data_IF_993978812277
#
_entry.id   IF_993978812277
#
_cell.length_a   1.000
_cell.length_b   1.000
_cell.length_c   1.000
_cell.angle_alpha   90.00
_cell.angle_beta   90.00
_cell.angle_gamma   90.00
#
_symmetry.space_group_name_H-M   'P 1'
#
loop_
_entity.id
_entity.type
_entity.pdbx_description
1 polymer ?
#
# COMPACT_ATOMS: atom_id res chain seq x y z
N UNK A 1 -17.36 -7.99 -1.31
CA UNK A 1 -16.25 -8.50 -0.51
C UNK A 1 -16.81 -8.19 1.17
N UNK A 2 -16.93 -6.84 1.24
CA UNK A 2 -17.65 -6.39 2.33
C UNK A 2 -18.29 -7.19 3.23
N UNK A 3 -19.96 -7.38 2.26
CA UNK A 3 -20.63 -8.28 2.79
C UNK A 3 -20.51 -9.45 3.45
N UNK A 4 -19.51 -9.98 2.48
CA UNK A 4 -18.91 -11.74 2.84
C UNK A 4 -17.98 -12.13 4.01
N UNK A 5 -17.40 -10.55 4.54
CA UNK A 5 -16.58 -10.33 5.40
C UNK A 5 -17.72 -10.21 6.68
N UNK A 6 -18.55 -10.33 6.58
CA UNK A 6 -19.83 -10.64 8.06
C UNK A 6 -19.40 -11.39 8.58
N UNK A 7 -19.33 -11.42 9.68
CA UNK A 7 -19.95 -13.15 10.28
C UNK A 7 -19.12 -14.18 10.52
N UNK A 8 -17.55 -13.87 10.09
CA UNK A 8 -16.55 -15.18 9.78
C UNK A 8 -15.59 -14.35 10.91
N UNK A 9 -14.65 -15.74 11.67
CA UNK A 9 -13.89 -15.54 12.60
C UNK A 9 -12.46 -14.98 12.50
N UNK A 10 -12.35 -13.72 11.12
CA UNK A 10 -11.39 -13.27 10.84
C UNK A 10 -11.65 -11.88 10.87
N UNK A 11 -11.04 -10.74 11.13
CA UNK A 11 -11.51 -9.61 10.69
C UNK A 11 -11.06 -8.69 9.39
N UNK A 12 -11.69 -8.43 8.56
CA UNK A 12 -11.11 -8.32 6.95
C UNK A 12 -11.70 -6.80 7.09
N UNK A 13 -10.95 -6.09 6.65
CA UNK A 13 -10.48 -4.58 6.82
C UNK A 13 -10.05 -4.37 5.14
N UNK A 14 -10.73 -3.15 4.46
CA UNK A 14 -10.79 -2.97 3.43
C UNK A 14 -9.95 -1.33 3.21
N UNK A 15 -8.71 -1.52 1.48
CA UNK A 15 -8.48 0.03 1.20
C UNK A 15 -9.40 -0.07 0.09
N UNK A 16 -9.83 1.14 -0.47
CA UNK A 16 -10.28 1.17 -1.57
C UNK A 16 -9.59 1.45 -2.97
N UNK A 17 -9.58 0.65 -4.13
CA UNK A 17 -8.36 0.41 -5.18
C UNK A 17 -8.44 2.28 -5.70
N UNK A 18 -7.17 2.52 -5.96
CA UNK A 18 -6.87 3.72 -6.46
C UNK A 18 -6.48 4.12 -8.17
N UNK A 19 -5.96 2.81 -8.55
CA UNK A 19 -5.79 3.03 -9.94
C UNK A 19 -6.24 1.40 -10.72
N UNK A 20 -7.92 2.12 -10.94
CA UNK A 20 -8.63 1.16 -11.73
C UNK A 20 -8.91 2.36 -12.93
N UNK A 21 -9.04 1.82 -13.73
CA UNK A 21 -7.53 1.09 -14.93
C UNK A 21 -6.42 1.64 -14.21
N UNK A 22 -5.21 0.82 -14.03
CA UNK A 22 -4.09 0.73 -13.66
C UNK A 22 -3.49 2.00 -14.84
N UNK A 23 -3.55 1.78 -15.70
CA UNK A 23 -3.23 2.44 -17.10
C UNK A 23 -4.45 3.03 -18.16
N UNK A 24 -4.65 3.91 -17.69
CA UNK A 24 -5.27 4.90 -18.30
C UNK A 24 -5.08 5.25 -19.82
N UNK A 25 -6.08 4.59 -20.70
CA UNK A 25 -6.07 4.49 -22.43
C UNK A 25 -4.98 3.55 -22.66
N UNK A 26 -4.22 2.99 -22.12
CA UNK A 26 -3.35 1.63 -22.34
C UNK A 26 -4.28 0.44 -22.51
N UNK A 27 -5.47 0.09 -21.32
CA UNK A 27 -5.97 -1.03 -21.00
C UNK A 27 -7.67 -0.66 -21.03
N UNK A 28 -8.33 -1.81 -20.85
CA UNK A 28 -10.49 -1.51 -20.47
C UNK A 28 -10.42 -1.72 -19.50
N UNK A 29 -11.17 -1.52 -18.11
CA UNK A 29 -11.67 -1.83 -17.10
C UNK A 29 -13.00 -0.34 -16.31
N UNK A 30 -13.62 -1.40 -15.77
CA UNK A 30 -14.44 -0.20 -15.02
C UNK A 30 -13.49 1.08 -14.47
N UNK A 31 -14.11 1.96 -13.89
CA UNK A 31 -13.10 3.19 -13.33
C UNK A 31 -13.81 3.63 -11.91
N UNK A 32 -12.76 3.62 -11.04
CA UNK A 32 -12.91 3.69 -9.79
C UNK A 32 -12.95 5.35 -9.81
N UNK A 33 -14.22 5.91 -9.54
CA UNK A 33 -14.62 7.32 -9.88
C UNK A 33 -14.11 8.14 -8.20
N UNK A 34 -13.84 9.46 -8.28
CA UNK A 34 -13.77 10.38 -6.90
C UNK A 34 -15.07 10.15 -6.53
N UNK A 35 -15.62 10.08 -6.97
CA UNK A 35 -17.68 10.21 -6.59
C UNK A 35 -17.82 8.57 -6.15
N UNK A 36 -17.16 7.50 -6.72
CA UNK A 36 -17.51 6.64 -6.18
C UNK A 36 -16.16 6.28 -4.76
N UNK A 37 -15.30 7.01 -4.57
CA UNK A 37 -14.91 6.89 -3.50
C UNK A 37 -15.27 7.36 -1.97
N UNK A 38 -16.04 8.69 -2.32
CA UNK A 38 -16.35 9.62 -1.49
C UNK A 38 -17.58 8.53 -0.81
N UNK A 39 -18.34 7.76 -1.75
CA UNK A 39 -19.73 6.96 -1.20
C UNK A 39 -18.84 5.69 -0.20
N UNK A 40 -18.16 4.86 -0.95
CA UNK A 40 -17.36 3.63 -0.37
C UNK A 40 -16.50 3.84 0.61
N UNK A 41 -16.21 5.09 1.28
CA UNK A 41 -15.23 5.81 2.09
C UNK A 41 -16.01 5.87 3.37
N UNK A 42 -17.91 6.07 3.25
CA UNK A 42 -18.79 6.16 4.61
C UNK A 42 -18.72 4.93 5.36
N UNK A 43 -18.53 3.43 4.34
CA UNK A 43 -18.07 1.99 5.45
C UNK A 43 -17.41 1.68 6.31
N UNK A 44 -17.78 1.38 7.73
CA UNK A 44 -16.74 1.10 8.53
C UNK A 44 -15.62 0.01 8.57
N UNK A 45 -15.71 -0.01 8.00
CA UNK A 45 -14.52 -1.44 7.40
C UNK A 45 -14.12 -0.83 6.00
N UNK A 46 -14.06 0.37 6.02
CA UNK A 46 -12.78 1.28 4.93
C UNK A 46 -11.71 2.03 5.94
N UNK A 47 -10.59 1.49 5.77
CA UNK A 47 -9.79 2.33 6.27
C UNK A 47 -8.69 2.92 5.09
N UNK A 48 -9.14 3.54 3.88
CA UNK A 48 -8.03 3.78 3.31
C UNK A 48 -8.33 3.87 1.71
N UNK A 49 -6.91 4.60 1.15
CA UNK A 49 -6.79 4.15 -0.50
C UNK A 49 -5.98 3.36 -0.20
N UNK A 50 -5.79 2.21 -1.68
CA UNK A 50 -4.14 1.53 -1.46
C UNK A 50 -4.47 0.48 -3.22
N UNK A 51 -3.67 0.35 -3.44
CA UNK A 51 -2.42 0.83 -3.25
C UNK A 51 -2.09 2.06 -4.51
N UNK A 52 -1.41 2.79 -4.23
CA UNK A 52 -1.26 4.41 -5.18
C UNK A 52 0.24 4.09 -5.96
N UNK A 53 0.00 2.94 -6.94
CA UNK A 53 0.78 2.59 -7.96
C UNK A 53 0.84 3.97 -8.63
N UNK A 54 0.05 4.45 -9.32
CA UNK A 54 0.45 5.43 -10.15
C UNK A 54 1.10 6.99 -9.02
N UNK A 55 2.22 6.27 -9.48
CA UNK A 55 3.58 7.51 -8.28
C UNK A 55 3.76 8.24 -9.29
N UNK A 56 3.88 7.98 -10.29
CA UNK A 56 3.78 8.99 -11.85
C UNK A 56 3.29 10.11 -11.59
N UNK A 57 1.73 9.95 -11.47
CA UNK A 57 0.58 10.78 -11.54
C UNK A 57 0.79 11.63 -10.07
N UNK A 58 1.07 10.95 -9.50
CA UNK A 58 1.26 12.10 -7.97
C UNK A 58 2.23 12.99 -7.66
N UNK A 59 3.64 12.72 -8.91
CA UNK A 59 4.51 13.33 -8.58
C UNK A 59 4.33 14.30 -9.84
N UNK A 60 3.85 13.94 -10.57
CA UNK A 60 3.45 15.33 -11.74
C UNK A 60 2.20 15.73 -11.45
N UNK A 61 1.49 15.65 -9.97
CA UNK A 61 0.46 16.26 -9.21
C UNK A 61 -1.29 16.33 -10.89
N UNK A 62 -1.09 14.61 -11.50
CA UNK A 62 -2.57 14.15 -11.97
C UNK A 62 -3.58 14.84 -11.29
N UNK A 63 -4.25 15.74 -11.45
CA UNK A 63 -5.37 16.31 -10.80
C UNK A 63 -6.58 14.86 -10.35
N UNK A 64 -6.74 13.77 -11.01
CA UNK A 64 -7.18 12.61 -10.33
C UNK A 64 -7.33 12.29 -9.93
N UNK A 65 -5.99 11.66 -9.55
CA UNK A 65 -5.04 10.89 -8.63
C UNK A 65 -4.96 11.62 -6.94
N UNK A 66 -5.12 13.17 -7.51
CA UNK A 66 -4.50 14.37 -6.27
C UNK A 66 -5.99 14.34 -5.50
N UNK A 67 -7.05 14.15 -6.19
CA UNK A 67 -8.88 14.49 -5.68
C UNK A 67 -8.66 12.75 -5.53
N UNK A 68 -8.41 12.00 -5.21
CA UNK A 68 -8.49 10.48 -4.54
C UNK A 68 -8.17 10.89 -3.50
N UNK A 69 -6.70 11.23 -3.38
CA UNK A 69 -5.65 11.61 -2.10
C UNK A 69 -6.42 12.42 -1.88
N UNK A 70 -7.05 13.66 -1.59
CA UNK A 70 -7.75 14.20 -0.83
C UNK A 70 -8.58 14.18 -0.09
N UNK A 71 -9.44 13.10 -0.62
CA UNK A 71 -10.58 12.67 0.30
C UNK A 71 -9.91 12.13 1.23
N UNK A 72 -8.98 11.46 1.51
CA UNK A 72 -8.64 10.65 2.68
C UNK A 72 -7.47 11.50 3.34
N UNK A 73 -6.95 12.93 3.04
CA UNK A 73 -6.12 13.45 4.20
C UNK A 73 -6.74 14.43 5.64
N UNK A 74 -7.83 13.85 5.76
CA UNK A 74 -8.73 14.35 6.61
C UNK A 74 -9.37 12.72 7.60
N UNK A 75 -9.26 12.58 9.09
CA UNK A 75 -9.29 11.71 10.03
C UNK A 75 -8.76 10.57 9.53
N UNK A 76 -8.72 9.63 10.73
CA UNK A 76 -7.93 8.47 10.63
C UNK A 76 -7.63 7.62 9.54
N UNK A 77 -7.54 7.79 8.43
CA UNK A 77 -7.41 7.16 7.25
C UNK A 77 -6.17 6.58 6.74
N UNK A 78 -5.62 5.70 6.38
CA UNK A 78 -4.50 5.56 5.42
C UNK A 78 -4.65 5.61 4.01
N UNK A 79 -3.48 5.79 3.69
CA UNK A 79 -2.96 5.49 2.28
C UNK A 79 -2.00 5.02 1.73
N UNK A 80 -2.04 3.17 0.99
CA UNK A 80 -1.38 2.85 0.91
C UNK A 80 -0.50 2.76 -0.37
N UNK A 81 0.61 2.95 -0.11
CA UNK A 81 1.65 3.16 -1.49
C UNK A 81 2.25 1.75 -2.45
N UNK A 82 3.03 1.97 -3.35
CA UNK A 82 3.94 1.18 -4.50
C UNK A 82 4.17 1.96 -4.97
N UNK A 83 5.91 2.04 -4.64
CA UNK A 83 6.66 2.97 -5.34
C UNK A 83 8.47 2.13 -5.15
N UNK A 84 8.40 1.02 -5.84
CA UNK A 84 9.46 0.51 -6.41
C UNK A 84 10.90 1.63 -6.50
N UNK A 85 11.93 1.63 -6.36
CA UNK A 85 13.11 2.06 -6.73
C UNK A 85 12.75 3.17 -6.34
N UNK A 86 11.81 4.33 -5.97
CA UNK A 86 11.77 5.81 -5.82
C UNK A 86 12.42 6.32 -4.41
N UNK A 87 13.64 7.33 -4.97
CA UNK A 87 14.71 7.61 -4.32
C UNK A 87 14.75 9.33 -4.03
N UNK A 88 15.41 9.58 -3.28
CA UNK A 88 15.75 11.00 -3.07
C UNK A 88 14.23 12.26 -3.23
N UNK A 89 14.67 12.94 -3.88
CA UNK A 89 13.14 13.97 -3.81
C UNK A 89 11.90 13.80 -3.98
N UNK A 90 11.92 12.67 -5.07
CA UNK A 90 10.82 12.02 -5.66
C UNK A 90 9.81 11.50 -4.28
N UNK A 91 10.14 10.59 -3.61
CA UNK A 91 10.33 9.67 -2.91
C UNK A 91 10.00 10.74 -1.68
N UNK A 92 10.79 11.87 -1.47
CA UNK A 92 10.16 12.59 -0.23
C UNK A 92 8.17 13.32 -0.81
N UNK A 93 8.36 14.21 -2.26
CA UNK A 93 6.97 14.41 -2.74
C UNK A 93 5.91 12.76 -2.84
N UNK A 94 5.91 11.86 -3.13
CA UNK A 94 5.28 10.73 -2.97
C UNK A 94 4.78 10.72 -1.27
N UNK A 95 5.74 10.38 -0.28
CA UNK A 95 5.49 10.34 0.82
C UNK A 95 4.88 12.17 1.76
N UNK A 96 4.61 12.69 0.86
CA UNK A 96 3.88 14.15 1.23
C UNK A 96 2.01 13.23 1.24
N UNK A 97 1.76 12.40 0.60
CA UNK A 97 0.45 11.94 0.49
C UNK A 97 0.14 10.80 0.48
N UNK A 98 0.93 9.52 0.68
CA UNK A 98 1.38 8.19 0.73
C UNK A 98 1.97 7.61 1.71
N UNK A 99 1.53 6.95 2.57
CA UNK A 99 1.85 6.72 4.19
C UNK A 99 2.90 5.77 4.41
N UNK A 100 2.90 4.07 3.58
CA UNK A 100 3.30 3.16 2.96
C UNK A 100 3.55 2.33 2.09
N UNK A 101 4.53 1.42 1.94
CA UNK A 101 5.31 0.89 0.92
C UNK A 101 5.72 -0.36 0.62
N UNK A 102 5.45 -1.50 -0.04
CA UNK A 102 5.70 -2.89 -0.21
C UNK A 102 7.01 -3.23 -1.06
N UNK A 103 7.45 -1.98 -1.42
CA UNK A 103 8.26 -2.28 -2.88
C UNK A 103 9.60 -2.21 -2.62
N UNK A 104 9.74 -2.33 -1.19
CA UNK A 104 11.12 -2.35 -0.74
C UNK A 104 12.14 -3.72 -1.63
N UNK A 105 13.13 -3.75 -1.99
CA UNK A 105 13.99 -4.98 -2.14
C UNK A 105 15.17 -5.53 -1.79
N UNK A 106 15.55 -3.87 -1.26
CA UNK A 106 16.88 -4.25 -0.44
C UNK A 106 17.09 -3.07 0.86
N UNK A 107 17.65 -3.18 1.79
CA UNK A 107 17.98 -2.50 2.98
C UNK A 107 17.98 -0.87 2.76
N UNK A 108 18.85 -0.40 1.51
CA UNK A 108 19.05 1.16 1.34
C UNK A 108 17.46 1.67 1.00
N UNK A 109 16.81 1.59 -0.04
CA UNK A 109 15.61 1.53 0.06
C UNK A 109 14.45 1.60 0.98
N UNK A 110 14.64 0.57 1.79
CA UNK A 110 13.81 0.26 3.34
C UNK A 110 14.29 1.37 3.94
N UNK A 111 15.45 1.75 3.96
CA UNK A 111 15.85 2.40 4.83
C UNK A 111 15.73 3.94 4.97
N UNK A 112 16.04 4.31 3.32
CA UNK A 112 14.83 5.57 2.98
C UNK A 112 13.70 5.74 3.22
N UNK A 113 13.12 4.68 2.84
CA UNK A 113 11.18 5.15 3.28
C UNK A 113 11.28 5.20 4.41
N UNK A 114 11.85 4.44 5.69
CA UNK A 114 11.71 4.49 6.57
C UNK A 114 11.63 5.96 7.69
N UNK A 115 13.35 6.07 7.01
CA UNK A 115 13.80 7.79 7.01
C UNK A 115 12.99 9.21 6.76
N UNK A 116 11.99 8.61 6.35
CA UNK A 116 11.19 9.59 5.02
C UNK A 116 9.38 9.57 6.40
N UNK A 117 9.68 8.49 7.19
CA UNK A 117 8.80 8.35 8.04
C UNK A 117 7.14 7.33 7.71
N UNK A 118 7.79 7.03 6.06
CA UNK A 118 6.79 6.03 5.76
C UNK A 118 6.92 4.67 6.77
N UNK A 119 6.05 3.93 6.51
CA UNK A 119 5.58 2.50 6.59
C UNK A 119 6.09 1.43 5.98
N UNK A 120 6.95 0.47 6.68
CA UNK A 120 7.47 -0.29 5.74
C UNK A 120 6.87 -1.75 5.61
N UNK A 121 6.07 -2.10 4.41
CA UNK A 121 5.24 -3.53 4.73
C UNK A 121 6.29 -4.65 3.94
N UNK A 122 7.08 -5.24 4.55
CA UNK A 122 7.92 -6.51 4.55
C UNK A 122 6.87 -7.90 4.01
N UNK A 123 7.01 -7.90 3.08
CA UNK A 123 6.84 -9.23 2.06
C UNK A 123 6.93 -10.29 2.33
N UNK A 124 6.24 -11.81 2.76
CA UNK A 124 6.71 -12.98 2.51
C UNK A 124 5.61 -13.82 1.36
N UNK A 125 5.59 -13.34 0.83
CA UNK A 125 4.30 -13.56 -0.41
C UNK A 125 5.03 -14.46 -1.58
N UNK A 126 4.29 -14.85 -2.49
CA UNK A 126 4.79 -16.19 -3.36
C UNK A 126 5.44 -15.76 -4.36
N UNK A 127 5.23 -14.45 -4.88
CA UNK A 127 5.63 -13.22 -5.99
C UNK A 127 7.15 -13.10 -5.19
N UNK A 128 6.73 -12.27 -4.33
CA UNK A 128 8.00 -11.20 -3.65
C UNK A 128 8.24 -11.69 -2.40
N UNK A 129 9.57 -12.21 -1.62
CA UNK A 129 9.90 -12.18 -0.47
C UNK A 129 10.76 -11.03 -0.04
N UNK A 130 10.80 -10.17 0.31
CA UNK A 130 11.65 -8.95 1.32
C UNK A 130 11.90 -8.67 2.96
N UNK A 131 11.31 -9.57 3.43
CA UNK A 131 11.14 -9.69 4.72
C UNK A 131 12.94 -10.10 5.65
N UNK A 132 13.72 -10.39 4.69
CA UNK A 132 15.21 -10.50 5.20
C UNK A 132 15.87 -9.00 5.32
N UNK A 133 15.14 -7.78 4.90
CA UNK A 133 15.47 -6.94 5.36
C UNK A 133 15.44 -6.50 6.72
N UNK A 134 14.54 -7.11 7.32
CA UNK A 134 14.45 -6.99 8.88
C UNK A 134 15.52 -7.21 9.72
N UNK A 135 16.19 -8.41 9.36
CA UNK A 135 16.96 -8.93 9.71
C UNK A 135 18.53 -7.71 9.75
N UNK A 136 18.74 -6.82 8.67
CA UNK A 136 19.12 -6.02 8.56
C UNK A 136 19.74 -4.64 9.43
N UNK A 137 17.79 -4.31 9.19
CA UNK A 137 17.12 -3.23 10.19
C UNK A 137 17.75 -3.73 11.63
N UNK A 138 17.33 -5.01 12.46
CA UNK A 138 17.80 -5.17 13.51
C UNK A 138 19.18 -5.37 14.28
N UNK A 139 19.87 -5.75 12.72
CA UNK A 139 21.19 -5.57 13.39
C UNK A 139 21.94 -4.39 13.23
N UNK A 140 21.76 -3.65 12.36
CA UNK A 140 21.52 -2.16 12.75
C UNK A 140 21.24 -0.98 13.77
N UNK A 141 20.44 -2.01 14.35
CA UNK A 141 19.76 -1.14 15.92
C UNK A 141 18.81 -0.04 15.16
N UNK A 142 18.04 0.27 14.10
CA UNK A 142 17.19 0.68 13.51
C UNK A 142 15.77 0.28 13.88
N UNK A 143 15.09 1.42 14.12
CA UNK A 143 13.61 0.61 15.10
C UNK A 143 12.57 0.42 13.90
N UNK A 144 11.76 -0.63 14.63
CA UNK A 144 11.01 -1.23 14.02
C UNK A 144 9.42 -0.50 13.75
N UNK A 145 9.62 0.75 14.75
CA UNK A 145 8.00 0.78 14.77
C UNK A 145 7.31 0.98 13.85
N UNK A 146 7.78 1.06 12.56
CA UNK A 146 6.99 1.57 11.23
C UNK A 146 7.08 0.05 10.47
N UNK A 147 7.97 -0.89 10.81
CA UNK A 147 7.79 -1.93 9.74
C UNK A 147 6.51 -2.68 10.37
N UNK A 148 5.78 -3.20 9.24
CA UNK A 148 5.01 -4.22 9.39
C UNK A 148 5.16 -5.67 8.26
N UNK A 149 4.38 -6.61 8.88
CA UNK A 149 4.40 -7.90 7.92
C UNK A 149 3.76 -7.63 6.99
N UNK A 150 3.54 -8.03 5.85
CA UNK A 150 2.13 -8.12 4.45
C UNK A 150 2.74 -10.03 3.83
N UNK A 151 1.84 -10.60 3.20
CA UNK A 151 2.14 -11.19 2.06
C UNK A 151 2.39 -10.76 0.86
N UNK A 152 1.32 -9.95 0.65
CA UNK A 152 1.08 -9.06 -0.40
C UNK A 152 0.46 -10.19 -1.64
N UNK A 153 1.03 -11.04 -2.26
CA UNK A 153 -0.20 -12.08 -3.05
C UNK A 153 0.33 -13.56 -2.34
N UNK A 154 -0.54 -14.15 -2.43
CA UNK A 154 -0.49 -15.79 -2.34
C UNK A 154 -1.05 -16.66 -3.19
N UNK A 155 -0.16 -17.51 -3.61
CA UNK A 155 -0.75 -18.39 -4.90
C UNK A 155 -1.64 -19.32 -3.85
N UNK A 156 -2.51 -19.94 -4.76
CA UNK A 156 -3.81 -20.89 -4.27
C UNK A 156 -3.34 -22.26 -3.32
N UNK A 157 -2.16 -23.10 -4.48
CA UNK A 157 -1.26 -23.99 -4.55
C UNK A 157 -0.05 -23.64 -3.16
N UNK A 158 -0.03 -22.40 -2.80
CA UNK A 158 0.86 -22.60 -1.60
C UNK A 158 0.33 -22.20 -0.30
N UNK A 159 -0.60 -22.24 0.01
CA UNK A 159 -1.65 -22.14 1.02
C UNK A 159 -1.51 -22.95 2.16
N UNK A 160 -1.03 -24.39 1.97
CA UNK A 160 -1.00 -25.41 2.77
C UNK A 160 0.31 -24.92 3.88
N UNK A 161 1.56 -24.09 3.63
CA UNK A 161 2.48 -23.96 3.91
C UNK A 161 1.78 -22.44 4.89
N UNK A 162 0.56 -21.91 4.62
CA UNK A 162 0.33 -20.78 6.01
C UNK A 162 -0.06 -19.82 5.02
N UNK A 163 -0.16 -18.71 5.82
CA UNK A 163 -0.16 -16.94 5.38
C UNK A 163 1.05 -16.44 5.57
N UNK A 164 0.71 -15.68 7.02
CA UNK A 164 1.61 -14.75 7.44
C UNK A 164 2.51 -15.50 8.86
N UNK A 165 1.92 -16.40 8.91
CA UNK A 165 2.35 -17.22 10.45
C UNK A 165 3.46 -18.32 9.91
N UNK A 166 3.53 -18.41 9.01
CA UNK A 166 4.44 -19.77 8.38
C UNK A 166 6.47 -18.87 8.43
#
# INVERSE_FOLDING_TARGET
MIENSKNIPVEIYFNIPSCVPAAEGFETSEKITVNAIKKLKKYKRILGLAEVMNFPGVLNCNPEIIEKLKIFNTGNFVIDGHCPDLKGNLLNAYAMFVHSDHESTNYEEAIEKLRKGMYLMLREGSAAKNINILKEIVKNKISTAHCMLVCDDIHADELNKGHINF
#
